data_IF_567109085152
#
_entry.id   IF_567109085152
#
_cell.length_a   1.000
_cell.length_b   1.000
_cell.length_c   1.000
_cell.angle_alpha   90.00
_cell.angle_beta   90.00
_cell.angle_gamma   90.00
#
_symmetry.space_group_name_H-M   'P 1'
#
loop_
_entity.id
_entity.type
_entity.pdbx_description
1 polymer ?
#
# COMPACT_ATOMS: atom_id res chain seq x y z
N UNK A 1 0.14 -9.42 -5.30
CA UNK A 1 -0.16 -10.79 -5.45
C UNK A 1 -1.02 -11.12 -5.87
N UNK A 2 -0.50 -12.09 -7.34
CA UNK A 2 -1.05 -12.58 -8.02
C UNK A 2 -1.76 -13.92 -8.07
N UNK A 3 -2.49 -14.62 -8.84
CA UNK A 3 -3.08 -16.05 -8.22
C UNK A 3 -2.36 -17.03 -8.24
N UNK A 4 -1.08 -17.53 -8.69
CA UNK A 4 -0.28 -18.86 -8.44
C UNK A 4 0.67 -18.49 -6.96
N UNK A 5 0.95 -16.74 -7.10
CA UNK A 5 1.88 -16.51 -5.93
C UNK A 5 0.90 -17.08 -4.20
N UNK A 6 -0.80 -16.79 -4.56
CA UNK A 6 -2.09 -16.52 -3.55
C UNK A 6 -1.81 -18.09 -3.40
N UNK A 7 -2.00 -19.16 -3.97
CA UNK A 7 -1.56 -20.67 -4.10
C UNK A 7 -0.63 -21.03 -3.49
N UNK A 8 1.06 -20.50 -3.78
CA UNK A 8 1.65 -20.94 -3.13
C UNK A 8 1.93 -20.52 -1.40
N UNK A 9 1.45 -19.46 -1.39
CA UNK A 9 1.01 -19.16 0.18
C UNK A 9 0.15 -19.84 0.77
N UNK A 10 -1.43 -20.17 0.60
CA UNK A 10 -2.25 -20.97 0.93
C UNK A 10 -1.71 -22.61 1.23
N UNK A 11 -0.98 -22.88 0.44
CA UNK A 11 -0.77 -24.08 0.28
C UNK A 11 0.71 -24.44 1.31
N UNK A 12 1.41 -23.26 2.16
CA UNK A 12 2.65 -23.41 2.67
C UNK A 12 2.07 -23.33 4.29
N UNK A 13 2.41 -24.47 4.76
CA UNK A 13 1.61 -24.67 5.88
C UNK A 13 2.69 -24.58 7.42
N UNK A 14 3.96 -24.94 7.03
CA UNK A 14 5.49 -24.98 7.81
C UNK A 14 5.76 -23.58 8.76
N UNK A 15 5.92 -22.42 7.81
CA UNK A 15 6.18 -21.47 8.26
C UNK A 15 4.64 -20.13 8.88
N UNK A 16 3.36 -20.72 7.99
CA UNK A 16 2.24 -20.31 8.68
C UNK A 16 2.25 -21.30 10.19
N UNK A 17 2.77 -22.49 10.48
CA UNK A 17 3.04 -22.98 12.14
C UNK A 17 3.48 -22.20 13.08
N UNK A 18 4.46 -21.84 12.57
CA UNK A 18 5.73 -21.11 13.34
C UNK A 18 4.89 -19.95 13.58
N UNK A 19 4.88 -19.10 12.43
CA UNK A 19 4.43 -17.40 12.52
C UNK A 19 3.08 -17.72 13.66
N UNK A 20 1.87 -18.38 13.58
CA UNK A 20 0.73 -18.22 14.45
C UNK A 20 1.18 -18.50 15.99
N UNK A 21 2.11 -19.06 16.07
CA UNK A 21 2.67 -19.66 17.21
C UNK A 21 2.84 -18.74 18.85
N UNK A 22 4.03 -17.78 17.92
CA UNK A 22 4.83 -16.95 18.67
C UNK A 22 4.85 -15.39 18.15
N UNK A 23 3.70 -15.43 17.43
CA UNK A 23 3.58 -13.89 16.61
C UNK A 23 1.99 -13.60 17.24
N UNK A 24 1.56 -12.50 17.59
CA UNK A 24 0.11 -11.80 17.51
C UNK A 24 -0.70 -11.58 16.10
N UNK A 25 -1.44 -11.61 16.06
CA UNK A 25 -2.26 -11.57 14.64
C UNK A 25 -1.20 -10.36 13.80
N UNK A 26 -1.25 -9.24 15.03
CA UNK A 26 -0.64 -7.72 13.91
C UNK A 26 0.73 -7.90 13.13
N UNK A 27 1.40 -8.80 14.16
CA UNK A 27 2.76 -9.07 13.74
C UNK A 27 2.20 -9.86 11.98
N UNK A 28 1.88 -11.13 12.02
CA UNK A 28 1.10 -11.44 11.06
C UNK A 28 1.44 -10.85 9.83
N UNK A 29 -0.30 -10.25 10.11
CA UNK A 29 -0.56 -9.32 9.10
C UNK A 29 0.79 -8.45 8.32
N UNK A 30 1.66 -7.94 8.89
CA UNK A 30 2.66 -6.88 8.57
C UNK A 30 3.79 -7.91 7.95
N UNK A 31 3.98 -8.71 8.40
CA UNK A 31 5.69 -9.73 8.53
C UNK A 31 5.64 -11.07 7.97
N UNK A 32 4.29 -11.66 8.16
CA UNK A 32 4.39 -13.07 7.84
C UNK A 32 4.38 -13.10 5.78
N UNK A 33 3.65 -12.27 5.19
CA UNK A 33 4.32 -12.33 3.73
C UNK A 33 5.24 -11.69 3.38
N UNK A 34 5.93 -10.64 3.56
CA UNK A 34 7.30 -10.48 3.15
C UNK A 34 8.56 -11.26 3.94
N UNK A 35 8.37 -11.55 4.71
CA UNK A 35 9.40 -12.80 5.49
C UNK A 35 9.40 -13.94 4.54
N UNK A 36 7.99 -14.31 4.15
CA UNK A 36 7.60 -16.02 3.54
C UNK A 36 8.48 -15.95 2.01
N UNK A 37 8.32 -14.58 0.74
CA UNK A 37 8.69 -14.22 0.07
C UNK A 37 10.09 -14.25 -0.17
N UNK A 38 10.63 -13.87 0.87
CA UNK A 38 11.90 -13.27 0.64
C UNK A 38 12.50 -15.15 1.36
N UNK A 39 12.23 -15.69 2.18
CA UNK A 39 12.61 -16.81 2.97
C UNK A 39 12.83 -17.90 2.12
N UNK A 40 11.63 -18.10 1.18
CA UNK A 40 11.15 -18.80 -0.03
C UNK A 40 11.89 -18.68 -1.31
N UNK A 41 13.07 -17.65 -1.29
CA UNK A 41 13.37 -17.27 -2.69
C UNK A 41 12.46 -16.70 -3.84
N UNK A 42 10.90 -16.04 -3.33
CA UNK A 42 10.56 -15.74 -4.19
C UNK A 42 10.40 -14.01 -4.73
N UNK A 43 11.39 -13.60 -4.20
CA UNK A 43 11.89 -12.24 -4.47
C UNK A 43 11.52 -11.50 -5.91
N UNK A 44 11.65 -12.35 -6.36
CA UNK A 44 11.59 -12.18 -8.39
C UNK A 44 10.34 -11.76 -8.46
N UNK A 45 9.05 -12.37 -7.80
CA UNK A 45 7.93 -12.15 -7.72
C UNK A 45 7.43 -10.59 -6.99
N UNK A 46 8.19 -9.86 -6.27
CA UNK A 46 8.19 -8.64 -5.35
C UNK A 46 8.71 -7.84 -5.69
N UNK A 47 7.83 -6.67 -6.17
CA UNK A 47 8.51 -5.60 -6.34
C UNK A 47 9.25 -4.69 -5.29
N UNK A 48 9.40 -4.93 -4.26
CA UNK A 48 10.15 -4.28 -2.93
C UNK A 48 8.81 -2.81 -3.08
N UNK A 49 7.35 -3.31 -3.40
CA UNK A 49 6.38 -1.64 -3.08
C UNK A 49 5.07 -2.09 -2.81
N UNK A 50 4.48 -1.13 -2.71
CA UNK A 50 2.71 -1.28 -2.72
C UNK A 50 2.06 -0.89 -3.56
N UNK A 51 0.55 -0.83 -4.24
CA UNK A 51 0.01 0.03 -4.37
C UNK A 51 -0.42 1.18 -3.97
N UNK A 52 -0.64 1.29 -2.13
CA UNK A 52 -0.77 1.87 -1.36
C UNK A 52 -0.04 3.18 -1.03
N UNK A 53 -0.69 4.52 -1.18
CA UNK A 53 0.55 5.68 -0.93
C UNK A 53 -0.15 5.81 0.85
N UNK A 54 0.87 5.81 2.03
CA UNK A 54 0.68 5.86 3.39
C UNK A 54 1.66 6.66 3.72
N UNK A 55 1.42 8.07 4.45
CA UNK A 55 2.38 9.09 4.88
C UNK A 55 2.44 8.55 6.48
N UNK A 56 3.78 8.50 6.72
CA UNK A 56 3.99 8.47 7.70
C UNK A 56 5.07 9.46 8.50
N UNK A 57 4.36 10.92 9.40
CA UNK A 57 5.31 11.80 9.58
C UNK A 57 5.51 11.85 11.03
N UNK A 58 5.35 10.77 11.74
CA UNK A 58 6.46 10.61 13.06
C UNK A 58 6.30 9.02 12.94
N UNK A 59 7.48 8.26 13.89
CA UNK A 59 7.64 6.91 14.91
C UNK A 59 6.15 6.90 15.15
N UNK A 60 5.85 5.92 14.85
CA UNK A 60 4.62 5.42 15.56
C UNK A 60 3.59 3.92 14.62
N UNK A 61 2.64 3.67 15.48
CA UNK A 61 1.94 2.20 15.17
C UNK A 61 1.10 2.79 13.78
N UNK A 62 0.94 4.10 13.58
CA UNK A 62 0.00 4.76 12.62
C UNK A 62 0.12 5.18 11.47
N UNK A 63 0.23 5.65 10.41
CA UNK A 63 0.02 6.61 9.55
C UNK A 63 -1.03 8.05 9.88
N UNK A 64 -0.62 8.69 8.87
CA UNK A 64 -1.04 9.95 9.13
C UNK A 64 -2.64 9.92 8.97
N UNK A 65 -3.52 10.38 9.38
CA UNK A 65 -5.55 10.77 8.83
C UNK A 65 -5.18 11.98 8.46
N UNK A 66 -6.09 11.98 7.51
CA UNK A 66 -6.19 13.09 6.86
C UNK A 66 -7.82 13.01 6.77
N UNK A 67 -8.81 14.72 7.55
CA UNK A 67 -9.65 15.40 7.22
C UNK A 67 -10.19 15.65 5.93
N UNK A 68 -11.48 16.68 6.56
CA UNK A 68 -12.32 17.04 5.05
C UNK A 68 -11.57 18.36 4.91
N UNK A 69 -10.99 19.37 5.96
CA UNK A 69 -10.03 20.00 5.59
C UNK A 69 -8.71 19.86 5.01
N UNK A 70 -8.15 18.96 5.25
CA UNK A 70 -6.89 18.52 4.58
C UNK A 70 -6.85 17.56 3.23
N UNK A 71 -8.20 17.10 2.93
CA UNK A 71 -8.20 16.74 1.48
C UNK A 71 -8.17 17.77 0.17
N UNK A 72 -7.38 17.71 -0.58
CA UNK A 72 -7.35 19.29 -2.09
C UNK A 72 -7.32 18.32 -3.07
N UNK A 73 -7.16 18.67 -4.08
CA UNK A 73 -6.78 18.47 -5.18
C UNK A 73 -5.39 17.94 -5.55
N UNK A 74 -4.76 18.79 -4.87
CA UNK A 74 -2.81 18.84 -4.73
C UNK A 74 -2.37 18.06 -3.84
N UNK A 75 -3.43 17.57 -2.41
CA UNK A 75 -3.05 16.71 -1.77
C UNK A 75 -2.69 15.20 -2.80
N UNK A 76 -4.11 15.20 -3.49
CA UNK A 76 -4.37 13.42 -3.72
C UNK A 76 -3.75 13.99 -5.11
N UNK A 77 -3.34 14.54 -5.62
CA UNK A 77 -2.21 14.55 -7.00
C UNK A 77 -1.00 14.22 -6.53
N UNK A 78 -0.74 14.91 -5.54
CA UNK A 78 0.82 14.21 -4.97
C UNK A 78 0.79 13.14 -4.34
N UNK A 79 -0.93 12.14 -3.60
CA UNK A 79 -0.15 11.17 -3.59
C UNK A 79 -0.42 10.36 -4.90
N UNK A 80 -0.71 10.50 -5.83
CA UNK A 80 -0.82 9.90 -6.92
C UNK A 80 0.55 9.36 -7.08
N UNK A 81 1.59 10.54 -6.96
CA UNK A 81 2.53 10.67 -7.78
C UNK A 81 3.74 10.65 -6.89
N UNK A 82 3.41 9.61 -5.25
CA UNK A 82 4.14 10.01 -4.16
C UNK A 82 5.24 11.17 -4.10
N UNK A 83 4.39 12.14 -3.99
CA UNK A 83 5.40 13.33 -3.86
C UNK A 83 6.41 13.36 -4.60
N UNK A 84 6.76 13.13 -5.69
CA UNK A 84 8.16 13.23 -6.62
C UNK A 84 7.73 12.55 -7.66
N UNK A 85 8.88 12.22 -8.41
CA UNK A 85 9.22 11.26 -9.58
C UNK A 85 9.03 9.73 -8.86
N UNK A 86 8.38 8.67 -9.28
CA UNK A 86 8.31 7.01 -9.05
C UNK A 86 8.44 7.09 -10.33
N UNK A 87 9.25 5.49 -10.27
CA UNK A 87 9.54 4.87 -11.92
C UNK A 87 10.37 3.92 -11.28
N UNK A 88 10.45 2.55 -11.79
CA UNK A 88 11.24 1.41 -12.03
C UNK A 88 12.50 1.30 -12.36
N UNK A 89 13.01 1.90 -11.79
CA UNK A 89 14.84 2.11 -12.02
C UNK A 89 14.76 1.91 -13.54
N UNK A 90 15.58 1.06 -14.41
CA UNK A 90 15.78 1.09 -16.37
C UNK A 90 14.19 1.67 -16.95
N UNK A 91 13.38 1.58 -16.57
CA UNK A 91 11.82 1.41 -16.78
C UNK A 91 11.18 2.80 -17.22
N UNK A 92 11.59 3.94 -16.62
CA UNK A 92 11.41 5.31 -16.90
C UNK A 92 10.59 5.74 -15.91
N UNK A 93 10.01 7.23 -16.14
CA UNK A 93 8.95 7.44 -15.02
C UNK A 93 7.77 7.13 -15.44
N UNK A 94 7.22 6.72 -14.44
CA UNK A 94 5.71 6.55 -14.24
C UNK A 94 4.36 7.24 -14.10
N UNK A 95 3.37 7.37 -14.75
CA UNK A 95 2.04 8.51 -14.68
C UNK A 95 1.58 8.47 -12.93
N UNK A 96 1.47 7.25 -12.80
CA UNK A 96 1.16 7.50 -11.33
C UNK A 96 1.67 6.14 -10.55
N UNK A 97 2.39 6.44 -9.38
CA UNK A 97 3.08 5.08 -8.23
C UNK A 97 1.87 4.62 -7.84
N UNK A 98 1.04 5.26 -6.95
CA UNK A 98 -0.01 4.67 -6.08
C UNK A 98 -1.65 4.44 -6.87
N UNK A 99 -2.33 3.83 -6.36
CA UNK A 99 -4.03 3.73 -7.31
C UNK A 99 -4.54 3.70 -6.05
N UNK A 100 -4.15 3.80 -4.68
CA UNK A 100 -5.23 3.73 -3.41
C UNK A 100 -3.95 4.67 -2.19
N UNK A 101 -4.98 5.58 -1.14
CA UNK A 101 -4.11 6.44 -0.34
C UNK A 101 -5.12 5.94 1.00
N UNK A 102 -4.02 5.84 1.83
CA UNK A 102 -5.17 5.97 3.47
C UNK A 102 -4.08 7.05 4.34
N UNK A 103 -4.55 7.58 5.43
CA UNK A 103 -5.94 6.90 6.08
C UNK A 103 -6.78 8.41 6.12
N UNK A 104 -8.50 8.09 5.68
CA UNK A 104 -8.93 9.43 5.82
C UNK A 104 -10.30 9.09 6.79
N UNK A 105 -10.01 10.28 7.08
CA UNK A 105 -11.59 10.03 8.69
C UNK A 105 -12.56 10.22 7.65
N UNK A 106 -13.27 9.83 8.60
CA UNK A 106 -15.33 9.43 7.98
C UNK A 106 -15.71 10.64 7.47
N UNK A 107 -15.75 11.88 7.87
CA UNK A 107 -16.33 13.39 7.15
C UNK A 107 -14.93 13.50 5.69
N UNK A 108 -13.94 13.08 5.67
CA UNK A 108 -13.53 13.56 4.22
C UNK A 108 -14.42 12.66 3.21
N UNK A 109 -14.76 11.58 3.31
CA UNK A 109 -15.95 10.89 2.11
C UNK A 109 -16.35 11.88 1.25
N UNK A 110 -17.38 12.36 1.69
CA UNK A 110 -17.92 13.54 0.53
C UNK A 110 -17.08 14.65 -0.06
N UNK A 111 -15.71 15.16 -0.17
CA UNK A 111 -14.86 15.50 -0.76
C UNK A 111 -14.10 14.94 -1.45
N UNK A 112 -13.73 13.16 -0.93
CA UNK A 112 -13.09 12.70 -1.48
C UNK A 112 -14.07 12.38 -3.03
N UNK A 113 -15.03 12.07 -2.85
CA UNK A 113 -16.16 12.19 -4.08
C UNK A 113 -15.94 13.02 -5.29
N UNK A 114 -16.29 14.51 -4.47
CA UNK A 114 -16.32 15.34 -5.19
C UNK A 114 -15.28 15.55 -6.04
N UNK A 115 -14.17 15.06 -5.60
CA UNK A 115 -12.77 15.37 -5.92
C UNK A 115 -12.48 14.59 -7.66
N UNK A 116 -13.07 13.40 -7.13
CA UNK A 116 -12.87 12.30 -7.85
C UNK A 116 -12.34 12.41 -9.64
N UNK A 117 -13.75 12.89 -9.66
CA UNK A 117 -13.92 13.15 -11.40
C UNK A 117 -12.53 14.13 -11.86
N UNK A 118 -12.30 15.42 -11.52
CA UNK A 118 -11.30 16.30 -11.05
C UNK A 118 -9.99 15.86 -11.52
N UNK A 119 -9.70 15.01 -10.43
CA UNK A 119 -8.31 14.13 -9.75
C UNK A 119 -7.71 12.76 -10.62
N UNK A 120 -8.87 12.35 -11.18
CA UNK A 120 -8.70 10.64 -11.61
C UNK A 120 -9.36 11.03 -13.39
N UNK A 121 -9.79 12.18 -13.95
CA UNK A 121 -10.06 12.28 -15.41
C UNK A 121 -11.06 11.44 -15.58
N UNK A 122 -12.30 11.46 -15.00
CA UNK A 122 -13.38 10.44 -15.49
C UNK A 122 -14.65 11.14 -14.91
N UNK A 123 -15.71 11.50 -15.42
CA UNK A 123 -16.90 12.04 -15.39
C UNK A 123 -17.61 12.71 -16.35
#
# INVERSE_FOLDING_TARGET
MDRELAIDVVAEERYMAVFRGDHGIANMLEHYMPTLVTLLGWGVRAANRTLTYTDWPRPGPHPASYDVRDVTPELLGGMRRGNGECGYGAGGAVEFCFMFARKFSGDALGKLLELAPKVMGFG
#
